data_IF_294871012460
#
_entry.id   IF_294871012460
#
_cell.length_a   1.000
_cell.length_b   1.000
_cell.length_c   1.000
_cell.angle_alpha   90.00
_cell.angle_beta   90.00
_cell.angle_gamma   90.00
#
_symmetry.space_group_name_H-M   'P 1'
#
loop_
_entity.id
_entity.type
_entity.pdbx_description
1 polymer ?
#
# COMPACT_ATOMS: atom_id res chain seq x y z
N UNK A 1 -1.04 23.25 3.44
CA UNK A 1 0.48 23.10 4.53
C UNK A 1 2.27 22.74 4.05
N UNK A 2 2.18 22.07 2.72
CA UNK A 2 2.96 21.56 2.35
C UNK A 2 4.28 22.69 1.52
N UNK A 3 3.22 23.86 1.13
CA UNK A 3 4.24 24.47 -0.17
C UNK A 3 4.88 25.74 0.81
N UNK A 4 4.30 25.78 2.10
CA UNK A 4 4.75 26.58 3.22
C UNK A 4 6.11 26.37 3.81
N UNK A 5 6.57 25.20 4.09
CA UNK A 5 7.64 24.52 4.65
C UNK A 5 8.56 25.29 4.13
N UNK A 6 9.70 25.42 4.39
CA UNK A 6 10.89 26.18 4.10
C UNK A 6 11.86 24.94 3.74
N UNK A 7 12.66 24.81 2.33
CA UNK A 7 12.68 23.83 2.01
C UNK A 7 14.41 23.67 2.99
N UNK A 8 14.72 22.23 2.91
CA UNK A 8 15.71 22.15 4.15
C UNK A 8 15.36 22.34 5.77
N UNK A 9 14.23 22.25 6.12
CA UNK A 9 13.65 21.83 7.54
C UNK A 9 13.67 20.17 7.41
N UNK A 10 14.09 19.82 8.87
CA UNK A 10 14.78 18.78 9.88
C UNK A 10 13.06 17.63 9.46
N UNK A 11 13.09 16.48 8.54
CA UNK A 11 12.07 15.57 8.93
C UNK A 11 12.01 15.19 10.15
N UNK A 12 11.76 14.93 11.27
CA UNK A 12 11.79 14.60 12.29
C UNK A 12 11.05 13.14 12.70
N UNK A 13 9.81 12.65 12.28
CA UNK A 13 9.14 12.01 11.98
C UNK A 13 8.75 11.62 10.60
N UNK A 14 8.85 10.13 10.78
CA UNK A 14 7.78 9.82 9.08
C UNK A 14 6.67 8.61 9.93
N UNK A 15 5.74 8.94 9.92
CA UNK A 15 4.32 7.78 10.25
C UNK A 15 3.60 7.51 9.14
N UNK A 16 3.37 6.07 9.41
CA UNK A 16 2.89 5.14 7.99
C UNK A 16 1.67 4.57 8.45
N UNK A 17 0.83 5.20 8.15
CA UNK A 17 -0.78 4.38 8.26
C UNK A 17 -1.48 3.61 7.14
N UNK A 18 -1.22 2.34 7.18
CA UNK A 18 -2.10 1.56 6.72
C UNK A 18 -3.50 1.47 6.57
N UNK A 19 -4.09 1.41 5.24
CA UNK A 19 -5.10 0.35 4.91
C UNK A 19 -5.64 -0.38 4.56
N UNK A 20 -6.93 -1.27 4.46
CA UNK A 20 -7.09 -2.54 4.25
C UNK A 20 -8.01 -2.40 2.67
N UNK A 21 -7.65 -3.22 2.16
CA UNK A 21 -8.79 -3.73 0.69
C UNK A 21 -10.18 -2.64 0.92
N UNK A 22 -10.87 -3.07 1.66
CA UNK A 22 -11.84 -2.58 2.44
C UNK A 22 -12.32 -1.74 3.61
N UNK A 23 -12.69 -1.17 3.39
CA UNK A 23 -13.13 0.19 4.76
C UNK A 23 -14.56 -0.60 5.45
N UNK A 24 -14.40 -1.41 6.51
CA UNK A 24 -14.90 -1.47 7.46
C UNK A 24 -15.92 -0.56 8.32
N UNK A 25 -15.45 0.70 8.43
CA UNK A 25 -16.41 1.46 8.61
C UNK A 25 -17.22 2.20 7.69
N UNK A 26 -17.00 1.67 6.43
CA UNK A 26 -17.97 2.29 5.05
C UNK A 26 -19.17 1.47 5.27
N UNK A 27 -20.19 1.69 5.63
CA UNK A 27 -21.23 0.72 5.39
C UNK A 27 -21.54 0.08 4.43
N UNK A 28 -21.44 0.43 3.32
CA UNK A 28 -21.18 -0.46 1.89
C UNK A 28 -20.58 -1.04 1.67
N UNK A 29 -19.08 -0.99 2.56
CA UNK A 29 -18.18 -1.81 2.08
C UNK A 29 -18.08 -3.12 3.63
N UNK A 30 -18.80 -2.51 4.52
CA UNK A 30 -19.27 -3.53 5.66
C UNK A 30 -20.39 -4.30 5.68
N UNK A 31 -19.98 -5.86 4.74
CA UNK A 31 -20.90 -6.72 4.59
C UNK A 31 -20.21 -8.27 4.90
N UNK A 32 -20.61 -9.37 4.54
CA UNK A 32 -20.11 -10.51 5.14
C UNK A 32 -18.71 -10.92 4.32
N UNK A 33 -19.10 -10.85 3.51
CA UNK A 33 -18.39 -10.95 1.67
C UNK A 33 -17.19 -10.44 1.72
N UNK A 34 -16.98 -8.84 2.46
CA UNK A 34 -16.00 -7.94 2.23
C UNK A 34 -14.94 -8.39 3.62
N UNK A 35 -15.73 -8.58 4.79
CA UNK A 35 -15.27 -9.28 5.77
C UNK A 35 -14.17 -10.08 5.51
N UNK A 36 -14.66 -11.26 4.88
CA UNK A 36 -14.11 -12.57 4.31
C UNK A 36 -13.03 -12.64 3.76
N UNK A 37 -13.51 -11.57 2.52
CA UNK A 37 -12.31 -10.74 1.35
C UNK A 37 -11.34 -10.47 2.27
N UNK A 38 -10.90 -9.70 3.27
CA UNK A 38 -9.89 -8.43 4.02
C UNK A 38 -9.30 -10.06 5.04
N UNK A 39 -10.21 -10.91 5.46
CA UNK A 39 -9.15 -11.73 6.07
C UNK A 39 -8.66 -12.61 5.45
N UNK A 40 -8.54 -12.70 4.30
CA UNK A 40 -7.28 -13.59 3.15
C UNK A 40 -6.40 -12.30 3.40
N UNK A 41 -6.95 -11.50 3.03
CA UNK A 41 -6.21 -10.15 2.43
C UNK A 41 -4.88 -9.95 3.60
N UNK A 42 -3.61 -10.23 3.62
CA UNK A 42 -2.91 -9.23 4.30
C UNK A 42 -2.44 -8.18 3.96
N UNK A 43 -2.43 -7.12 4.61
CA UNK A 43 -2.49 -5.74 4.63
C UNK A 43 -0.67 -5.74 4.16
N UNK A 44 0.06 -4.82 3.73
CA UNK A 44 1.28 -4.45 2.90
C UNK A 44 2.06 -4.20 4.23
N UNK A 45 2.90 -4.69 5.05
CA UNK A 45 3.62 -4.36 5.38
C UNK A 45 4.40 -2.85 5.81
N UNK A 46 4.49 -2.58 7.01
CA UNK A 46 5.19 -1.29 7.20
C UNK A 46 6.59 -0.97 6.95
N UNK A 47 7.47 -1.70 6.66
CA UNK A 47 8.54 -1.78 6.18
C UNK A 47 9.07 -1.88 4.57
N UNK A 48 7.54 -2.54 4.00
CA UNK A 48 7.89 -2.32 2.42
C UNK A 48 7.40 -1.00 1.90
N UNK A 49 6.90 -0.40 2.79
CA UNK A 49 6.00 0.96 2.65
C UNK A 49 7.22 1.98 2.88
N UNK A 50 8.69 2.13 3.85
CA UNK A 50 9.08 2.63 3.86
C UNK A 50 10.58 2.31 2.97
N UNK A 51 10.41 1.37 2.91
CA UNK A 51 11.85 0.78 1.92
C UNK A 51 11.55 1.49 0.36
N UNK A 52 10.53 1.62 0.00
CA UNK A 52 9.70 2.59 -1.07
C UNK A 52 9.67 3.87 -0.82
N UNK A 53 9.88 4.44 0.13
CA UNK A 53 9.83 6.02 0.08
C UNK A 53 11.23 7.09 -0.27
N UNK A 54 11.94 6.60 -0.28
CA UNK A 54 13.62 7.27 -0.98
C UNK A 54 13.54 8.64 0.34
N UNK A 55 12.85 8.27 1.14
CA UNK A 55 13.26 9.58 2.65
C UNK A 55 12.76 9.57 3.70
N UNK A 56 14.18 9.87 4.53
CA UNK A 56 14.20 9.59 6.18
C UNK A 56 14.01 10.49 7.02
N UNK A 57 13.80 9.45 8.06
CA UNK A 57 14.44 11.06 9.28
C UNK A 57 15.55 11.44 9.57
N UNK A 58 15.49 12.71 10.10
CA UNK A 58 16.98 13.56 9.69
C UNK A 58 17.48 13.73 8.69
N UNK A 59 16.60 13.91 7.61
CA UNK A 59 16.75 14.42 6.15
C UNK A 59 16.30 16.15 6.21
N UNK A 60 16.91 16.87 5.32
CA UNK A 60 16.04 18.10 4.73
C UNK A 60 14.44 17.56 4.17
N UNK A 61 13.52 18.74 4.39
CA UNK A 61 12.16 18.72 3.69
C UNK A 61 12.45 18.95 2.43
N UNK A 62 12.20 18.39 1.35
CA UNK A 62 12.01 18.98 -0.26
C UNK A 62 10.59 18.26 -0.78
N UNK A 63 9.38 19.42 -1.18
CA UNK A 63 8.28 19.09 -1.48
C UNK A 63 8.26 18.08 -2.95
N UNK A 64 9.27 17.97 -3.58
CA UNK A 64 9.57 17.23 -4.45
C UNK A 64 9.97 15.85 -4.01
N UNK A 65 10.29 15.90 -3.41
CA UNK A 65 10.67 14.64 -2.91
C UNK A 65 9.68 13.74 -2.08
N UNK A 66 9.04 14.48 -1.75
CA UNK A 66 7.57 14.03 -0.85
C UNK A 66 6.82 13.44 -2.10
N UNK A 67 6.27 14.74 -3.23
CA UNK A 67 5.81 14.16 -4.23
C UNK A 67 6.40 12.92 -5.50
N UNK A 68 7.32 12.29 -5.38
CA UNK A 68 8.06 11.26 -6.14
C UNK A 68 7.92 10.28 -5.51
N UNK A 69 7.70 10.08 -3.70
CA UNK A 69 7.90 8.74 -3.08
C UNK A 69 6.31 8.67 -2.79
N UNK A 70 5.40 9.85 -3.22
CA UNK A 70 3.61 9.40 -3.42
C UNK A 70 3.75 8.71 -4.59
N UNK A 71 4.22 9.08 -5.40
CA UNK A 71 4.23 8.88 -6.97
C UNK A 71 4.86 6.87 -7.05
N UNK A 72 5.81 6.38 -6.60
CA UNK A 72 6.28 5.78 -6.85
C UNK A 72 5.69 4.68 -5.55
N UNK A 73 4.84 4.76 -4.74
CA UNK A 73 4.56 4.02 -3.88
C UNK A 73 2.69 4.06 -4.76
N UNK A 74 2.41 4.67 -5.40
CA UNK A 74 0.57 4.49 -6.59
C UNK A 74 1.34 3.57 -7.05
N UNK A 75 2.73 3.63 -7.65
CA UNK A 75 2.71 2.55 -9.06
C UNK A 75 2.97 1.27 -8.91
N UNK A 76 3.64 0.91 -7.39
CA UNK A 76 3.04 -0.44 -6.98
C UNK A 76 1.98 -1.28 -6.70
N UNK A 77 2.12 -2.34 -8.06
CA UNK A 77 0.97 -3.34 -8.26
C UNK A 77 -0.08 -3.97 -6.90
N UNK A 78 0.70 -3.43 -5.62
CA UNK A 78 -0.27 -4.02 -4.57
C UNK A 78 -1.02 -2.83 -3.76
N UNK A 79 -0.66 -1.49 -4.34
CA UNK A 79 -0.84 -0.08 -3.27
C UNK A 79 -2.35 0.31 -4.36
N UNK A 80 -2.95 0.95 -3.96
CA UNK A 80 -4.39 1.16 -4.61
C UNK A 80 -4.75 2.83 -4.30
N UNK A 81 -3.88 3.38 -3.78
CA UNK A 81 -3.48 4.73 -3.25
C UNK A 81 -2.49 4.75 -2.36
N UNK A 82 -1.72 6.00 -2.52
CA UNK A 82 -0.66 6.71 -1.69
C UNK A 82 -0.87 8.16 -1.38
N UNK A 83 -0.58 8.87 -0.47
CA UNK A 83 -0.15 10.34 0.36
C UNK A 83 1.05 10.33 1.00
N UNK A 84 1.32 11.44 0.50
CA UNK A 84 3.30 11.74 1.46
C UNK A 84 2.83 12.98 1.47
N UNK A 85 2.72 13.58 2.91
CA UNK A 85 2.27 14.87 3.39
C UNK A 85 2.49 15.18 4.96
N UNK A 86 3.19 16.39 4.87
CA UNK A 86 4.00 16.89 6.24
C UNK A 86 2.09 17.19 6.93
N UNK A 87 2.16 16.96 8.17
CA UNK A 87 1.02 16.96 9.20
C UNK A 87 1.38 17.79 10.15
N UNK A 88 2.43 17.74 10.74
CA UNK A 88 2.97 18.81 11.49
C UNK A 88 4.05 19.48 11.15
N UNK A 89 4.27 20.29 11.37
CA UNK A 89 5.52 21.61 11.27
C UNK A 89 5.42 22.58 12.45
N UNK A 90 6.84 21.87 12.96
CA UNK A 90 6.90 22.85 14.32
C UNK A 90 8.47 23.20 14.15
N UNK A 91 8.61 24.95 14.01
CA UNK A 91 10.34 25.41 13.96
C UNK A 91 11.09 24.93 13.00
N UNK A 92 12.04 24.01 13.31
CA UNK A 92 12.83 23.62 12.67
C UNK A 92 12.55 22.17 12.16
N UNK A 93 11.67 21.60 12.10
CA UNK A 93 10.81 20.22 12.18
C UNK A 93 9.92 19.79 11.43
N UNK A 94 9.70 18.74 11.05
CA UNK A 94 8.09 18.65 10.41
C UNK A 94 8.19 17.09 10.23
N UNK A 95 6.48 16.79 10.97
CA UNK A 95 6.46 15.23 10.54
C UNK A 95 5.88 15.10 9.35
N UNK A 96 6.00 13.81 8.94
CA UNK A 96 5.54 13.74 7.27
C UNK A 96 4.71 12.36 8.17
N UNK A 97 3.38 12.08 7.35
CA UNK A 97 2.53 11.34 7.63
C UNK A 97 2.29 10.59 5.88
N UNK A 98 2.35 9.38 5.66
CA UNK A 98 2.11 8.29 4.75
C UNK A 98 1.50 7.66 5.24
N UNK A 99 -0.18 8.11 4.26
CA UNK A 99 -0.62 6.66 4.36
C UNK A 99 -1.10 5.86 3.04
N UNK A 100 -1.51 4.67 2.79
CA UNK A 100 -1.44 3.98 2.31
C UNK A 100 -2.29 3.23 2.03
N UNK A 101 -3.17 2.69 1.03
CA UNK A 101 -4.66 1.86 0.47
C UNK A 101 -4.60 0.94 -0.23
N UNK A 102 -4.12 -0.63 0.28
CA UNK A 102 -4.50 -1.77 -0.53
C UNK A 102 -4.63 -2.02 -1.40
N UNK A 103 -4.59 -2.86 -2.60
CA UNK A 103 -5.62 -3.25 -3.62
C UNK A 103 -5.60 -4.66 -3.26
N UNK A 104 -7.23 -5.20 -3.87
CA UNK A 104 -6.79 -6.88 -3.73
C UNK A 104 -6.02 -7.05 -4.69
N UNK A 105 -5.59 -8.71 -4.33
CA UNK A 105 -3.91 -9.14 -4.76
C UNK A 105 -4.02 -9.75 -5.39
N UNK A 106 -4.59 -10.87 -4.07
CA UNK A 106 -5.70 -12.63 -4.53
C UNK A 106 -5.89 -12.56 -5.71
N UNK A 107 -5.53 -13.29 -6.63
CA UNK A 107 -6.39 -14.12 -7.72
C UNK A 107 -6.70 -15.52 -7.53
N UNK A 108 -7.82 -16.14 -7.97
CA UNK A 108 -7.93 -17.45 -7.93
C UNK A 108 -7.37 -18.05 -9.30
N UNK A 109 -7.16 -19.27 -9.90
CA UNK A 109 -6.87 -19.13 -11.30
C UNK A 109 -7.48 -20.86 -11.20
N UNK A 110 -8.48 -20.62 -11.77
CA UNK A 110 -9.42 -21.67 -12.59
C UNK A 110 -9.23 -22.15 -14.08
N UNK A 111 -8.75 -23.37 -14.30
CA UNK A 111 -8.32 -24.26 -15.54
C UNK A 111 -9.38 -24.87 -15.90
N UNK A 112 -9.84 -25.62 -16.68
CA UNK A 112 -10.69 -26.80 -17.29
C UNK A 112 -10.16 -26.81 -18.46
N UNK A 113 -9.61 -28.26 -18.92
CA UNK A 113 -9.23 -28.77 -20.29
C UNK A 113 -9.86 -30.09 -20.67
N UNK A 114 -10.27 -30.40 -21.44
CA UNK A 114 -11.51 -31.72 -22.13
C UNK A 114 -10.06 -31.92 -23.22
N UNK A 115 -9.82 -32.86 -23.21
CA UNK A 115 -9.02 -33.79 -24.05
C UNK A 115 -8.93 -35.36 -24.32
N UNK A 116 -9.53 -36.15 -25.62
CA UNK A 116 -9.66 -37.93 -25.52
C UNK A 116 -11.13 -38.30 -24.76
N UNK A 117 -11.58 -37.35 -23.72
CA UNK A 117 -12.74 -37.95 -23.34
C UNK A 117 -12.26 -37.96 -21.80
N UNK A 118 -11.01 -37.42 -21.26
CA UNK A 118 -10.71 -36.93 -20.06
C UNK A 118 -10.61 -35.65 -19.82
N UNK A 119 -11.17 -35.17 -18.49
CA UNK A 119 -11.11 -34.01 -17.61
C UNK A 119 -9.94 -33.68 -16.77
N UNK A 120 -9.19 -32.41 -17.23
CA UNK A 120 -8.58 -32.17 -16.42
C UNK A 120 -8.71 -30.94 -15.42
N UNK A 121 -8.76 -30.84 -14.53
CA UNK A 121 -8.62 -29.73 -13.82
C UNK A 121 -7.61 -29.11 -12.68
N UNK A 122 -7.35 -27.38 -13.01
CA UNK A 122 -6.08 -27.06 -12.47
C UNK A 122 -6.73 -26.01 -11.56
N UNK A 123 -5.96 -26.18 -9.91
CA UNK A 123 -7.02 -25.04 -9.51
C UNK A 123 -5.71 -24.83 -9.04
N UNK A 124 -5.77 -22.69 -8.83
CA UNK A 124 -4.37 -22.29 -8.17
C UNK A 124 -4.47 -20.87 -7.62
N UNK A 125 -3.93 -20.35 -7.24
CA UNK A 125 -4.29 -18.72 -7.03
C UNK A 125 -2.77 -17.96 -6.97
N UNK A 126 -3.02 -16.86 -7.15
CA UNK A 126 -1.82 -16.20 -7.54
C UNK A 126 -2.08 -14.94 -6.66
N UNK A 127 -1.19 -14.58 -5.77
CA UNK A 127 -1.02 -13.00 -4.98
C UNK A 127 0.12 -12.05 -5.35
N UNK A 128 -0.11 -10.91 -5.76
CA UNK A 128 0.87 -9.97 -6.27
C UNK A 128 1.62 -9.56 -4.33
N UNK A 129 0.91 -9.74 -3.83
CA UNK A 129 1.41 -9.32 -2.87
C UNK A 129 1.28 -10.34 -1.56
N UNK A 130 2.29 -11.12 -1.36
CA UNK A 130 2.12 -12.39 -0.99
C UNK A 130 2.75 -12.22 0.52
N UNK A 131 1.68 -12.43 1.89
CA UNK A 131 1.75 -12.30 3.11
C UNK A 131 2.39 -10.87 3.87
N UNK A 132 1.94 -9.60 2.85
CA UNK A 132 2.04 -8.41 2.74
C UNK A 132 3.69 -7.43 2.79
N UNK A 133 4.11 -8.63 1.95
CA UNK A 133 5.53 -8.46 1.56
C UNK A 133 6.32 -7.93 0.28
N UNK A 134 5.09 -7.71 -0.81
CA UNK A 134 4.95 -6.81 -2.16
C UNK A 134 5.85 -7.73 -3.36
N UNK A 135 6.13 -9.30 -2.42
CA UNK A 135 6.08 -10.43 -3.64
C UNK A 135 5.35 -11.22 -3.81
N UNK A 136 5.10 -11.41 -5.15
CA UNK A 136 4.50 -12.26 -6.07
C UNK A 136 4.36 -14.28 -5.74
N UNK A 137 3.00 -14.50 -5.19
CA UNK A 137 3.46 -16.16 -4.99
C UNK A 137 2.40 -16.60 -5.68
N UNK A 138 2.64 -17.80 -7.18
CA UNK A 138 1.75 -18.37 -7.92
C UNK A 138 1.80 -19.61 -7.48
#
# INVERSE_FOLDING_TARGET
>A
MAALVPPGTTIRSIQVTRYSVFDMEDPDENNRLYRWANDFHSITREWVVRDHLLIEEGEGYNVARLREAERILRDLKFIYDASVRVWRWCGEFVDVEVITRDIWTFTPLLSFNRSGGENDYTIGFRDSNFLGTGKQFT
#
